data_IF_833743242124
#
_entry.id   IF_833743242124
#
_cell.length_a   1.000
_cell.length_b   1.000
_cell.length_c   1.000
_cell.angle_alpha   90.00
_cell.angle_beta   90.00
_cell.angle_gamma   90.00
#
_symmetry.space_group_name_H-M   'P 1'
#
loop_
_entity.id
_entity.type
_entity.pdbx_description
1 polymer ?
#
# COMPACT_ATOMS: atom_id res chain seq x y z
N UNK A 1 20.76 28.16 10.41
CA UNK A 1 22.17 28.83 10.36
C UNK A 1 22.40 27.84 9.09
N UNK A 2 23.00 28.62 7.98
CA UNK A 2 23.03 28.18 6.60
C UNK A 2 24.83 28.08 6.60
N UNK A 3 25.01 26.70 6.43
CA UNK A 3 26.56 26.89 6.31
C UNK A 3 27.04 27.67 5.01
N UNK A 4 28.34 28.06 5.11
CA UNK A 4 28.68 28.59 4.23
C UNK A 4 29.60 27.92 2.90
N UNK A 5 29.04 27.55 1.92
CA UNK A 5 29.52 27.20 0.37
C UNK A 5 31.13 27.34 0.57
N UNK A 6 31.99 26.49 0.21
CA UNK A 6 33.29 26.84 -0.02
C UNK A 6 33.26 27.79 -1.61
N UNK A 7 34.23 28.32 -1.35
CA UNK A 7 35.03 29.62 -2.30
C UNK A 7 34.98 28.73 -3.56
N UNK A 8 34.27 29.35 -4.47
CA UNK A 8 34.22 28.39 -6.32
C UNK A 8 33.44 27.20 -6.67
N UNK A 9 32.73 27.24 -5.53
CA UNK A 9 31.45 25.96 -5.40
C UNK A 9 30.11 26.48 -6.15
N UNK A 10 30.36 26.64 -7.03
CA UNK A 10 28.80 26.75 -7.52
C UNK A 10 27.74 25.33 -7.28
N UNK A 11 26.33 25.74 -6.78
CA UNK A 11 25.70 24.68 -6.62
C UNK A 11 24.47 25.34 -7.58
N UNK A 12 23.27 24.29 -8.05
CA UNK A 12 21.93 24.55 -8.41
C UNK A 12 21.12 24.73 -6.85
N UNK A 13 19.51 24.75 -7.36
CA UNK A 13 19.25 24.72 -6.10
C UNK A 13 18.88 23.79 -5.59
N UNK A 14 18.71 22.38 -6.32
CA UNK A 14 18.48 21.51 -5.40
C UNK A 14 19.44 20.92 -5.13
N UNK A 15 20.68 21.11 -5.27
CA UNK A 15 22.10 20.83 -4.63
C UNK A 15 22.55 21.44 -3.50
N UNK A 16 21.86 22.76 -3.22
CA UNK A 16 21.72 23.50 -2.65
C UNK A 16 20.98 22.66 -1.66
N UNK A 17 19.94 22.77 -1.50
CA UNK A 17 19.01 22.50 -0.51
C UNK A 17 19.60 20.54 0.06
N UNK A 18 20.27 19.80 -0.69
CA UNK A 18 20.66 18.44 -0.33
C UNK A 18 21.92 18.96 0.51
N UNK A 19 22.92 20.25 0.63
CA UNK A 19 23.80 20.32 1.11
C UNK A 19 23.33 21.17 2.31
N UNK A 20 22.68 22.15 2.61
CA UNK A 20 21.81 22.57 3.94
C UNK A 20 21.72 21.24 4.43
N UNK A 21 21.01 20.05 3.80
CA UNK A 21 20.29 19.32 4.47
C UNK A 21 21.27 18.22 5.33
N UNK A 22 22.50 18.06 4.67
CA UNK A 22 23.44 17.15 5.36
C UNK A 22 23.83 17.58 7.15
N UNK A 23 23.95 16.17 7.60
CA UNK A 23 24.32 15.83 8.83
C UNK A 23 25.96 16.41 9.36
N UNK A 24 26.07 16.91 10.69
CA UNK A 24 27.38 17.16 10.86
C UNK A 24 28.36 16.07 10.24
N UNK A 25 28.32 14.65 10.36
CA UNK A 25 29.19 14.07 10.08
C UNK A 25 29.46 13.87 8.58
N UNK A 26 28.24 14.41 7.49
CA UNK A 26 28.23 14.36 5.99
C UNK A 26 29.11 15.89 5.71
N UNK A 27 29.12 16.72 6.39
CA UNK A 27 29.32 17.94 6.40
C UNK A 27 31.03 18.10 6.57
N UNK A 28 31.23 17.40 7.51
CA UNK A 28 32.53 16.93 7.63
C UNK A 28 33.79 15.75 6.78
N UNK A 29 32.76 15.21 6.02
CA UNK A 29 33.32 14.39 5.08
C UNK A 29 33.34 15.09 3.56
N UNK A 30 32.32 16.16 3.80
CA UNK A 30 32.24 17.32 2.36
C UNK A 30 33.43 18.52 2.31
N UNK A 31 34.09 18.49 3.86
CA UNK A 31 34.72 19.72 3.54
C UNK A 31 36.03 19.27 3.77
N UNK A 32 36.07 17.84 3.44
CA UNK A 32 37.74 17.35 3.45
C UNK A 32 38.17 16.45 2.56
N UNK A 33 36.68 16.65 1.12
CA UNK A 33 37.42 16.91 -0.08
C UNK A 33 38.18 18.25 -0.97
N UNK A 34 39.46 17.68 -1.01
CA UNK A 34 40.19 18.55 -1.66
C UNK A 34 39.63 19.68 -2.67
N UNK A 35 39.01 18.69 -3.60
CA UNK A 35 38.97 19.30 -5.01
C UNK A 35 37.40 19.81 -4.76
N UNK A 36 36.75 21.15 -5.84
CA UNK A 36 35.58 21.77 -5.84
C UNK A 36 34.85 20.41 -6.96
N UNK A 37 35.29 19.77 -7.87
CA UNK A 37 34.66 18.56 -8.51
C UNK A 37 34.32 17.13 -7.77
N UNK A 38 35.20 17.10 -6.53
CA UNK A 38 34.81 16.36 -6.09
C UNK A 38 33.86 16.59 -4.88
N UNK A 39 33.67 17.68 -4.33
CA UNK A 39 32.82 18.06 -3.30
C UNK A 39 30.90 17.92 -4.10
N UNK A 40 30.86 18.54 -5.79
CA UNK A 40 30.28 18.71 -6.60
C UNK A 40 29.78 17.05 -6.92
N UNK A 41 30.42 15.82 -6.98
CA UNK A 41 30.02 14.84 -7.35
C UNK A 41 29.59 14.39 -5.95
N UNK A 42 30.12 14.30 -4.92
CA UNK A 42 29.52 14.06 -3.31
C UNK A 42 28.17 14.61 -3.22
N UNK A 43 27.92 15.94 -3.39
CA UNK A 43 26.56 16.23 -3.18
C UNK A 43 25.52 15.42 -4.42
N UNK A 44 25.66 15.52 -5.66
CA UNK A 44 25.12 14.47 -6.32
C UNK A 44 24.81 12.94 -5.96
N UNK A 45 25.67 12.71 -5.43
CA UNK A 45 25.89 11.15 -5.51
C UNK A 45 24.46 11.10 -3.95
N UNK A 46 24.84 11.92 -3.25
CA UNK A 46 23.88 12.10 -2.02
C UNK A 46 22.37 12.36 -2.63
N UNK A 47 22.71 13.31 -3.46
CA UNK A 47 20.74 13.47 -4.09
C UNK A 47 20.26 12.25 -4.75
N UNK A 48 20.98 11.90 -5.35
CA UNK A 48 20.50 10.52 -6.03
C UNK A 48 20.36 9.81 -5.25
N UNK A 49 20.96 9.18 -4.06
CA UNK A 49 20.70 8.24 -3.18
C UNK A 49 19.42 8.97 -2.31
N UNK A 50 19.09 9.85 -1.89
CA UNK A 50 17.77 9.95 -1.62
C UNK A 50 16.72 9.94 -2.24
N UNK A 51 16.67 10.32 -3.69
CA UNK A 51 15.76 9.84 -4.63
C UNK A 51 15.71 8.95 -4.96
N UNK A 52 16.26 7.74 -4.92
CA UNK A 52 16.30 6.17 -4.77
C UNK A 52 15.25 5.51 -3.79
N UNK A 53 16.16 6.11 -2.36
CA UNK A 53 15.21 6.24 -1.17
C UNK A 53 13.88 6.51 -0.95
N UNK A 54 13.35 7.53 -1.51
CA UNK A 54 12.04 7.87 -1.99
C UNK A 54 11.12 7.08 -3.03
N UNK A 55 12.24 6.93 -4.18
CA UNK A 55 11.18 5.53 -4.95
C UNK A 55 11.18 4.20 -4.68
N UNK A 56 11.64 4.17 -3.79
CA UNK A 56 11.87 2.70 -2.63
C UNK A 56 10.93 2.38 -2.04
N UNK A 57 10.66 3.58 -1.21
CA UNK A 57 9.23 4.02 -0.34
C UNK A 57 8.10 4.09 -1.12
N UNK A 58 8.15 4.32 -2.07
CA UNK A 58 6.53 4.82 -2.89
C UNK A 58 6.52 3.36 -3.62
N UNK A 59 7.47 2.47 -3.88
CA UNK A 59 7.18 1.12 -4.86
C UNK A 59 6.57 0.72 -3.11
N UNK A 60 7.18 0.31 -2.13
CA UNK A 60 6.72 -0.04 -0.96
C UNK A 60 5.37 -0.12 -0.80
N UNK A 61 5.22 1.47 -0.57
CA UNK A 61 3.52 1.78 -0.11
C UNK A 61 2.49 1.05 -0.85
N UNK A 62 2.99 1.74 -2.55
CA UNK A 62 2.07 0.93 -3.79
C UNK A 62 2.28 -0.46 -3.65
N UNK A 63 2.96 -1.26 -3.12
CA UNK A 63 2.82 -2.30 -3.41
C UNK A 63 1.91 -3.20 -1.94
N UNK A 64 2.12 -2.53 -0.51
CA UNK A 64 1.28 -2.08 0.86
C UNK A 64 -0.25 -2.03 0.25
N UNK A 65 -0.13 -0.97 -0.37
CA UNK A 65 -1.13 -0.85 -0.84
C UNK A 65 -2.46 -1.87 -1.88
N UNK A 66 -1.75 -2.17 -3.06
CA UNK A 66 -2.09 -3.05 -3.83
C UNK A 66 -2.44 -4.70 -2.62
N UNK A 67 -2.00 -5.04 -2.01
CA UNK A 67 -1.98 -6.00 -1.09
C UNK A 67 -3.36 -5.98 -0.60
N UNK A 68 -3.69 -4.54 0.28
CA UNK A 68 -4.57 -4.40 1.11
C UNK A 68 -5.73 -4.34 0.24
N UNK A 69 -5.78 -3.55 -1.07
CA UNK A 69 -7.04 -3.77 -1.73
C UNK A 69 -7.21 -4.64 -2.36
N UNK A 70 -6.55 -5.82 -2.63
CA UNK A 70 -7.10 -7.37 -3.12
C UNK A 70 -7.41 -8.43 -2.18
N UNK A 71 -6.65 -8.15 -0.99
CA UNK A 71 -7.30 -8.81 0.51
C UNK A 71 -8.86 -7.95 0.89
N UNK A 72 -9.40 -6.84 0.79
CA UNK A 72 -10.47 -6.28 0.93
C UNK A 72 -11.43 -6.99 -0.36
N UNK A 73 -11.04 -6.69 -1.76
CA UNK A 73 -11.76 -7.70 -2.35
C UNK A 73 -11.95 -9.14 -2.50
N UNK A 74 -10.94 -9.65 -2.06
CA UNK A 74 -11.58 -11.36 -1.80
C UNK A 74 -12.47 -11.84 -0.44
N UNK A 75 -12.19 -11.02 0.38
CA UNK A 75 -13.12 -10.72 1.76
C UNK A 75 -14.80 -10.56 0.82
N UNK A 76 -15.00 -9.30 0.30
CA UNK A 76 -16.28 -8.94 -0.37
C UNK A 76 -16.86 -9.98 -1.06
N UNK A 77 -16.26 -10.40 -2.00
CA UNK A 77 -16.32 -11.56 -2.65
C UNK A 77 -16.76 -12.98 -1.74
N UNK A 78 -15.69 -13.22 -0.84
CA UNK A 78 -16.00 -14.43 0.24
C UNK A 78 -17.46 -13.83 1.03
N UNK A 79 -17.45 -12.93 1.39
CA UNK A 79 -18.83 -12.99 2.19
C UNK A 79 -20.12 -12.60 1.38
N UNK A 80 -20.04 -11.79 0.17
CA UNK A 80 -21.36 -12.00 -0.92
C UNK A 80 -21.60 -12.98 -1.29
N UNK A 81 -21.17 -14.21 -1.47
CA UNK A 81 -21.27 -15.50 -2.09
C UNK A 81 -22.20 -16.16 -0.65
N UNK A 82 -21.17 -16.13 0.66
CA UNK A 82 -21.99 -16.52 1.81
C UNK A 82 -23.09 -16.01 2.16
N UNK A 83 -23.38 -14.97 2.36
CA UNK A 83 -24.52 -14.41 2.39
C UNK A 83 -25.58 -14.83 1.33
N UNK A 84 -25.19 -14.74 -0.09
CA UNK A 84 -25.88 -14.80 -1.39
C UNK A 84 -26.42 -16.74 -1.23
N UNK A 85 -25.56 -17.63 -1.00
CA UNK A 85 -25.75 -18.96 -0.39
C UNK A 85 -26.76 -19.12 0.91
N UNK A 86 -26.67 -18.49 1.71
CA UNK A 86 -27.49 -18.52 3.08
C UNK A 86 -28.83 -17.84 2.42
N UNK A 87 -29.23 -17.16 1.72
CA UNK A 87 -30.31 -16.57 1.32
C UNK A 87 -30.71 -17.75 0.54
N UNK A 88 -29.94 -18.50 -0.51
CA UNK A 88 -30.67 -19.82 -1.01
C UNK A 88 -31.05 -20.55 -0.10
N UNK A 89 -30.20 -21.09 0.42
CA UNK A 89 -30.35 -21.99 2.05
C UNK A 89 -31.74 -21.88 2.64
N UNK A 90 -31.92 -20.35 2.69
CA UNK A 90 -33.62 -20.08 3.47
C UNK A 90 -35.05 -20.22 2.84
N UNK A 91 -34.41 -19.69 1.64
CA UNK A 91 -35.35 -19.69 0.28
C UNK A 91 -35.98 -21.68 0.01
N UNK A 92 -34.94 -22.50 0.04
CA UNK A 92 -35.10 -23.85 0.47
C UNK A 92 -35.82 -24.43 2.23
N UNK A 93 -37.26 -23.93 2.13
CA UNK A 93 -38.21 -24.15 2.82
C UNK A 93 -38.71 -25.77 2.05
N UNK A 94 -38.70 -27.15 3.18
CA UNK A 94 -39.00 -28.32 2.26
C UNK A 94 -40.33 -28.33 2.49
N UNK A 95 -40.82 -28.00 1.24
CA UNK A 95 -42.34 -28.20 1.08
C UNK A 95 -42.63 -29.59 1.49
N UNK A 96 -42.32 -30.36 2.79
CA UNK A 96 -42.96 -31.24 3.26
C UNK A 96 -43.89 -31.41 4.69
N UNK A 97 -44.56 -30.20 4.35
CA UNK A 97 -45.73 -30.44 5.24
C UNK A 97 -47.20 -30.17 4.69
N UNK A 98 -47.19 -29.75 3.46
CA UNK A 98 -48.37 -29.79 2.13
C UNK A 98 -48.84 -31.71 2.23
N UNK A 99 -47.81 -32.19 1.68
CA UNK A 99 -48.41 -33.66 1.58
C UNK A 99 -48.97 -34.53 2.21
N UNK A 100 -48.66 -34.27 3.52
CA UNK A 100 -49.09 -35.23 4.68
C UNK A 100 -50.60 -34.31 5.46
N UNK A 101 -50.76 -33.20 4.97
CA UNK A 101 -52.14 -33.16 5.33
C UNK A 101 -53.64 -33.64 4.06
N UNK A 102 -53.13 -33.25 3.11
CA UNK A 102 -53.69 -33.82 2.15
C UNK A 102 -53.80 -35.53 1.74
N UNK A 103 -52.86 -36.15 2.55
CA UNK A 103 -53.48 -37.68 2.56
C UNK A 103 -54.30 -37.90 3.91
N UNK A 104 -54.10 -37.69 4.72
CA UNK A 104 -55.18 -37.91 5.96
C UNK A 104 -56.32 -37.72 6.01
N UNK A 105 -56.71 -36.13 4.83
CA UNK A 105 -58.37 -36.05 4.93
C UNK A 105 -58.81 -36.98 3.39
N UNK A 106 -58.15 -37.90 3.15
CA UNK A 106 -58.62 -38.85 1.92
C UNK A 106 -59.05 -40.13 2.86
N UNK A 107 -58.49 -40.48 3.92
CA UNK A 107 -58.30 -41.47 4.26
C UNK A 107 -60.00 -41.34 5.55
N UNK A 108 -60.28 -40.44 5.73
CA UNK A 108 -61.24 -40.45 6.87
C UNK A 108 -62.30 -39.79 6.07
N UNK A 109 -62.57 -40.35 4.81
CA UNK A 109 -64.01 -40.41 3.71
C UNK A 109 -63.92 -41.27 2.55
N UNK A 110 -64.14 -42.62 3.44
CA UNK A 110 -64.65 -44.35 3.08
C UNK A 110 -64.18 -45.84 4.34
N UNK A 111 -65.45 -45.94 4.05
CA UNK A 111 -66.55 -46.16 4.00
C UNK A 111 -67.23 -45.62 5.59
#
# INVERSE_FOLDING_TARGET
>A
MTTPLPPGLTLNERETEVFNGLSRRQLRAFNALPDNPLKLIYIRATMDAEEKDRQKSDLDQNILYTIIYVSVLVLLTVFSVTIYKNDEDKLIVPNSSLGFIAEQRIKDKSP
#
